data_IF_782748374819
#
_entry.id   IF_782748374819
#
_cell.length_a   1.000
_cell.length_b   1.000
_cell.length_c   1.000
_cell.angle_alpha   90.00
_cell.angle_beta   90.00
_cell.angle_gamma   90.00
#
_symmetry.space_group_name_H-M   'P 1'
#
loop_
_entity.id
_entity.type
_entity.pdbx_description
1 polymer ?
#
# COMPACT_ATOMS: atom_id res chain seq x y z
N UNK A 1 16.21 -5.39 7.02
CA UNK A 1 16.33 -5.48 8.98
C UNK A 1 17.47 -5.82 9.08
N UNK A 2 17.92 -7.10 8.93
CA UNK A 2 19.16 -8.50 9.58
C UNK A 2 19.98 -6.95 9.03
N UNK A 3 20.73 -6.46 7.67
CA UNK A 3 21.94 -5.22 7.42
C UNK A 3 21.57 -4.16 8.71
N UNK A 4 20.87 -3.46 8.93
CA UNK A 4 20.68 -2.45 9.93
C UNK A 4 21.06 -3.06 11.41
N UNK A 5 20.20 -4.14 11.93
CA UNK A 5 20.25 -4.73 13.32
C UNK A 5 21.36 -5.47 13.66
N UNK A 6 21.73 -6.34 12.61
CA UNK A 6 23.10 -7.13 12.83
C UNK A 6 24.75 -6.68 11.92
N UNK A 7 24.38 -6.27 11.08
CA UNK A 7 25.38 -5.67 10.33
C UNK A 7 26.00 -4.28 10.75
N UNK A 8 25.25 -3.43 10.75
CA UNK A 8 25.26 -1.94 11.53
C UNK A 8 25.52 -1.07 10.62
N UNK A 9 24.96 -1.84 8.97
CA UNK A 9 25.02 -1.02 7.85
C UNK A 9 24.46 0.33 8.08
N UNK A 10 24.65 1.43 8.06
CA UNK A 10 23.80 2.63 7.79
C UNK A 10 23.32 3.37 6.66
N UNK A 11 22.47 2.35 6.01
CA UNK A 11 21.55 2.28 4.82
C UNK A 11 20.78 3.91 5.17
N UNK A 12 20.46 4.52 3.67
CA UNK A 12 20.01 5.84 3.77
C UNK A 12 19.19 5.78 2.65
N UNK A 13 18.02 6.04 2.65
CA UNK A 13 16.89 6.25 1.35
C UNK A 13 17.51 7.58 0.59
N UNK A 14 17.20 7.47 -0.59
CA UNK A 14 18.05 8.37 -1.38
C UNK A 14 17.30 10.00 -1.44
N UNK A 15 15.97 10.31 -0.46
CA UNK A 15 15.38 11.23 -0.25
C UNK A 15 15.73 11.53 1.51
N UNK A 16 16.58 10.64 2.09
CA UNK A 16 17.02 11.35 3.40
C UNK A 16 17.39 12.70 4.08
N UNK A 17 18.28 13.05 2.95
CA UNK A 17 18.98 13.90 3.34
C UNK A 17 17.73 15.34 2.26
N UNK A 18 16.68 15.34 1.78
CA UNK A 18 16.07 15.99 1.45
C UNK A 18 15.40 16.80 1.93
N UNK A 19 14.64 18.47 1.69
CA UNK A 19 14.03 19.02 3.01
C UNK A 19 12.55 18.91 2.07
N UNK A 20 11.60 18.75 3.27
CA UNK A 20 9.73 19.30 2.74
C UNK A 20 9.60 20.16 2.89
N UNK A 21 9.78 20.90 1.79
CA UNK A 21 9.10 22.78 1.88
C UNK A 21 7.69 22.80 1.29
N UNK A 22 6.94 23.71 2.06
CA UNK A 22 5.47 23.66 1.78
C UNK A 22 4.89 23.20 2.89
N UNK A 23 3.58 24.12 3.37
CA UNK A 23 2.40 23.78 4.29
C UNK A 23 2.17 22.47 4.05
N UNK A 24 2.09 21.23 4.85
CA UNK A 24 0.91 20.42 4.37
C UNK A 24 -0.36 20.25 4.36
N UNK A 25 -1.11 20.01 3.54
CA UNK A 25 -2.72 20.68 2.56
C UNK A 25 -3.57 20.33 4.13
N UNK A 26 -3.20 19.31 4.85
CA UNK A 26 -4.03 18.34 5.66
C UNK A 26 -4.08 19.34 7.13
N UNK A 27 -2.91 20.06 7.36
CA UNK A 27 -2.89 20.87 8.89
C UNK A 27 -4.27 21.55 9.05
N UNK A 28 -4.68 21.23 9.98
CA UNK A 28 -5.93 22.42 10.83
C UNK A 28 -7.28 21.79 9.70
N UNK A 29 -7.59 20.78 9.14
CA UNK A 29 -8.69 20.58 8.92
C UNK A 29 -9.98 20.48 10.11
N UNK A 30 -10.76 21.11 9.50
CA UNK A 30 -12.21 21.21 10.32
C UNK A 30 -13.18 20.61 9.44
N UNK A 31 -14.20 20.00 10.04
CA UNK A 31 -15.83 20.12 9.68
C UNK A 31 -16.00 19.07 8.48
N UNK A 32 -16.37 19.07 7.27
CA UNK A 32 -16.51 18.18 6.16
C UNK A 32 -15.27 18.20 5.31
N UNK A 33 -14.43 18.98 5.40
CA UNK A 33 -13.31 18.90 5.33
C UNK A 33 -12.37 17.27 5.63
N UNK A 34 -12.51 17.42 6.81
CA UNK A 34 -11.82 16.34 7.77
C UNK A 34 -12.62 15.24 7.22
N UNK A 35 -13.70 15.17 7.40
CA UNK A 35 -15.04 14.11 7.43
C UNK A 35 -14.44 13.58 5.56
N UNK A 36 -14.17 14.18 4.77
CA UNK A 36 -13.79 13.48 3.21
C UNK A 36 -12.36 13.14 3.28
N UNK A 37 -11.52 13.69 4.27
CA UNK A 37 -10.11 13.57 4.36
C UNK A 37 -10.48 12.17 5.18
N UNK A 38 -10.86 11.87 5.98
CA UNK A 38 -11.23 10.33 6.99
C UNK A 38 -11.64 9.75 5.80
N UNK A 39 -12.86 9.60 4.74
CA UNK A 39 -13.54 8.91 4.12
C UNK A 39 -12.73 8.16 2.87
N UNK A 40 -11.60 9.64 2.54
CA UNK A 40 -10.28 9.32 1.55
C UNK A 40 -9.44 8.45 2.08
N UNK A 41 -9.06 8.23 2.73
CA UNK A 41 -8.05 7.59 4.12
C UNK A 41 -8.51 6.10 3.84
N UNK A 42 -9.61 6.16 4.15
CA UNK A 42 -10.69 4.89 4.60
C UNK A 42 -10.51 3.81 3.46
N UNK A 43 -11.09 4.39 2.39
CA UNK A 43 -11.28 4.50 1.08
C UNK A 43 -10.06 3.69 0.33
N UNK A 44 -9.09 3.91 0.68
CA UNK A 44 -7.43 3.93 0.35
C UNK A 44 -7.21 2.73 0.87
N UNK A 45 -7.22 2.29 2.50
CA UNK A 45 -7.16 1.31 3.52
C UNK A 45 -7.55 0.20 2.84
N UNK A 46 -9.49 0.15 2.32
CA UNK A 46 -10.34 -0.81 2.21
C UNK A 46 -9.43 -1.46 0.62
N UNK A 47 -8.51 -1.12 -0.23
CA UNK A 47 -7.48 -1.93 -1.19
C UNK A 47 -6.92 -3.03 -0.79
N UNK A 48 -6.57 -2.59 0.41
CA UNK A 48 -5.75 -3.73 1.30
C UNK A 48 -6.38 -4.82 1.97
N UNK A 49 -7.70 -4.73 2.16
CA UNK A 49 -8.45 -5.96 2.73
C UNK A 49 -9.09 -6.85 1.51
N UNK A 50 -8.47 -6.61 0.11
CA UNK A 50 -9.13 -7.57 -1.17
C UNK A 50 -8.30 -8.72 -0.72
N UNK A 51 -7.75 -9.23 -0.14
CA UNK A 51 -7.18 -10.70 0.32
C UNK A 51 -7.98 -11.39 1.45
N UNK A 52 -8.83 -10.23 1.83
CA UNK A 52 -10.40 -10.75 3.03
C UNK A 52 -11.48 -11.26 2.21
N UNK A 53 -11.81 -10.39 1.14
CA UNK A 53 -12.73 -10.65 0.47
C UNK A 53 -12.79 -12.07 -0.49
N UNK A 54 -11.27 -12.27 -0.91
CA UNK A 54 -11.32 -13.61 -1.86
C UNK A 54 -11.89 -14.52 -0.55
N UNK A 55 -11.15 -14.74 0.18
CA UNK A 55 -11.27 -15.56 1.76
C UNK A 55 -12.76 -16.01 2.25
N UNK A 56 -13.41 -14.60 2.33
CA UNK A 56 -14.91 -14.29 2.40
C UNK A 56 -15.47 -15.31 1.66
N UNK A 57 -15.77 -15.02 0.55
CA UNK A 57 -16.31 -15.53 -1.03
C UNK A 57 -16.19 -16.69 -1.32
N UNK A 58 -14.83 -17.61 -0.75
CA UNK A 58 -14.03 -18.82 -0.88
C UNK A 58 -14.72 -19.86 -0.09
N UNK A 59 -15.23 -19.49 1.34
CA UNK A 59 -15.60 -19.99 2.08
C UNK A 59 -16.68 -21.43 2.09
N UNK A 60 -17.62 -21.31 0.89
CA UNK A 60 -17.81 -22.88 0.72
C UNK A 60 -17.40 -23.40 -0.24
N UNK A 61 -15.84 -23.09 -0.49
CA UNK A 61 -15.09 -23.89 -1.47
C UNK A 61 -14.23 -24.47 -0.19
N UNK A 62 -13.90 -24.24 1.11
CA UNK A 62 -12.92 -24.75 2.36
C UNK A 62 -13.59 -26.07 2.31
N UNK A 63 -12.41 -26.96 2.58
CA UNK A 63 -12.38 -28.25 3.59
C UNK A 63 -13.29 -28.33 4.69
N UNK A 64 -14.11 -28.94 5.27
CA UNK A 64 -14.18 -29.22 6.98
C UNK A 64 -13.24 -28.93 7.85
N UNK A 65 -13.88 -28.49 8.91
CA UNK A 65 -14.93 -27.57 8.77
C UNK A 65 -14.71 -26.01 8.19
N UNK A 66 -15.09 -26.02 7.74
CA UNK A 66 -15.04 -24.83 6.46
C UNK A 66 -15.01 -23.78 6.96
N UNK A 67 -15.90 -23.26 8.60
CA UNK A 67 -15.32 -22.06 9.16
C UNK A 67 -14.08 -21.71 9.56
N UNK A 68 -13.96 -22.82 10.91
CA UNK A 68 -12.25 -22.78 11.03
C UNK A 68 -11.00 -22.55 10.17
N UNK A 69 -11.21 -23.26 9.04
CA UNK A 69 -10.42 -23.50 8.24
C UNK A 69 -10.49 -22.25 7.67
N UNK A 70 -11.87 -21.16 7.09
CA UNK A 70 -12.02 -19.86 6.76
C UNK A 70 -11.13 -19.31 7.80
N UNK A 71 -11.54 -18.98 9.06
CA UNK A 71 -11.23 -18.05 9.87
C UNK A 71 -9.47 -18.24 9.94
N UNK A 72 -8.99 -19.58 10.11
CA UNK A 72 -6.96 -19.75 10.23
C UNK A 72 -6.35 -19.06 8.82
N UNK A 73 -7.14 -19.23 7.92
CA UNK A 73 -6.16 -18.89 6.95
C UNK A 73 -6.39 -17.12 6.85
N UNK A 74 -7.93 -16.73 7.11
CA UNK A 74 -7.91 -14.88 7.99
C UNK A 74 -6.78 -14.56 8.28
N UNK A 75 -6.73 -15.57 9.48
CA UNK A 75 -6.25 -15.04 10.56
C UNK A 75 -4.50 -14.84 9.94
N UNK A 76 -3.68 -16.00 9.69
CA UNK A 76 -2.63 -15.85 8.59
C UNK A 76 -2.32 -14.96 7.78
N UNK A 77 -3.61 -14.80 6.81
CA UNK A 77 -3.37 -13.50 6.60
C UNK A 77 -2.72 -12.42 7.00
N UNK A 78 -4.08 -12.21 7.71
CA UNK A 78 -3.81 -10.65 8.62
C UNK A 78 -2.66 -10.59 10.02
N UNK A 79 -1.97 -11.70 9.99
CA UNK A 79 -1.00 -11.32 10.86
C UNK A 79 0.55 -11.58 9.61
N UNK A 80 0.10 -12.19 8.56
CA UNK A 80 1.54 -11.84 7.88
C UNK A 80 1.20 -10.28 7.15
N UNK A 81 0.20 -10.08 7.06
CA UNK A 81 0.11 -8.90 6.36
C UNK A 81 0.60 -7.25 7.14
N UNK A 82 0.44 -7.43 8.47
CA UNK A 82 0.67 -6.59 9.38
C UNK A 82 2.10 -6.77 9.80
N UNK A 83 2.36 -8.02 10.05
CA UNK A 83 4.07 -7.77 9.97
C UNK A 83 4.94 -7.45 9.11
N UNK A 84 4.43 -7.86 7.58
CA UNK A 84 5.16 -7.13 6.43
C UNK A 84 4.82 -5.44 6.64
N UNK A 85 3.88 -4.82 6.95
CA UNK A 85 3.27 -3.58 6.90
C UNK A 85 4.55 -2.99 8.30
N UNK A 86 4.31 -3.20 9.08
CA UNK A 86 5.50 -3.40 10.31
C UNK A 86 7.01 -2.99 9.82
N UNK A 87 7.07 -4.26 9.16
CA UNK A 87 8.70 -4.02 8.71
C UNK A 87 8.87 -3.17 7.64
N UNK A 88 7.91 -2.60 6.94
CA UNK A 88 8.04 -1.74 5.97
C UNK A 88 8.30 -0.24 6.89
N UNK A 89 7.27 0.16 7.58
CA UNK A 89 7.28 1.13 8.72
C UNK A 89 8.54 1.22 9.33
N UNK A 90 9.02 0.65 10.05
CA UNK A 90 10.34 0.32 10.99
C UNK A 90 11.56 1.02 9.43
N UNK A 91 11.28 -0.39 8.45
CA UNK A 91 12.31 -0.19 7.41
C UNK A 91 12.50 1.80 6.92
N UNK A 92 11.44 1.66 6.89
CA UNK A 92 11.49 3.68 5.91
C UNK A 92 11.85 4.53 7.10
N UNK A 93 11.62 3.88 8.14
CA UNK A 93 11.75 4.93 9.63
C UNK A 93 13.35 5.44 9.59
N UNK A 94 14.05 4.08 9.67
CA UNK A 94 15.04 4.02 9.84
C UNK A 94 16.22 4.89 9.17
N UNK A 95 15.48 4.47 7.54
CA UNK A 95 16.38 4.91 6.41
C UNK A 95 15.88 5.90 6.10
N UNK A 96 14.91 6.83 6.66
CA UNK A 96 14.66 8.35 6.57
C UNK A 96 14.12 8.82 5.29
N UNK A 97 13.37 7.76 4.83
CA UNK A 97 12.32 7.91 3.44
C UNK A 97 11.50 8.99 3.79
N UNK A 98 11.74 10.17 2.99
CA UNK A 98 10.67 11.19 3.11
C UNK A 98 9.85 11.51 1.30
N UNK A 99 8.63 11.46 1.88
CA UNK A 99 7.57 11.91 0.56
C UNK A 99 6.74 13.48 1.22
N UNK A 100 6.64 13.86 -0.17
CA UNK A 100 5.79 14.62 -0.20
C UNK A 100 4.07 14.22 -0.59
N UNK A 101 3.36 15.37 -0.86
CA UNK A 101 2.27 15.38 -1.09
C UNK A 101 1.68 15.58 -2.60
N UNK A 102 1.47 14.86 -3.38
CA UNK A 102 1.49 15.84 -4.88
C UNK A 102 0.35 16.59 -4.86
N UNK A 103 -0.43 16.76 -4.27
CA UNK A 103 -1.50 17.47 -4.79
C UNK A 103 -1.44 18.73 -3.58
N UNK A 104 -0.54 19.11 -3.45
CA UNK A 104 -0.45 20.04 -2.21
C UNK A 104 0.62 21.00 -2.51
N UNK A 105 0.92 21.97 -1.88
CA UNK A 105 2.29 22.81 -2.23
C UNK A 105 3.27 22.48 -1.67
N UNK A 106 3.39 21.40 -0.95
CA UNK A 106 4.56 20.60 -0.82
C UNK A 106 5.14 19.96 -1.52
N UNK A 107 6.69 20.20 -1.66
CA UNK A 107 7.47 19.44 -2.26
C UNK A 107 8.68 18.77 -1.67
N UNK A 108 9.58 18.35 -2.46
CA UNK A 108 10.77 17.71 -1.90
C UNK A 108 11.94 18.64 -2.98
N UNK A 109 12.72 19.54 -1.75
CA UNK A 109 13.76 19.93 -2.05
C UNK A 109 15.07 19.04 -1.86
N UNK A 110 15.80 18.91 -3.05
CA UNK A 110 16.89 18.16 -3.27
C UNK A 110 18.25 19.15 -2.14
N UNK A 111 19.55 18.50 -2.00
CA UNK A 111 20.69 18.85 -1.55
C UNK A 111 21.11 20.29 -1.85
N UNK A 112 21.38 20.28 -3.76
CA UNK A 112 21.42 21.46 -4.29
C UNK A 112 20.30 22.45 -4.26
N UNK A 113 19.10 22.39 -3.87
CA UNK A 113 18.48 23.66 -3.88
C UNK A 113 17.19 23.35 -5.13
N UNK A 114 16.88 22.64 -5.64
CA UNK A 114 15.75 21.90 -7.01
C UNK A 114 15.22 20.88 -6.47
N UNK A 115 13.88 21.56 -6.58
CA UNK A 115 12.63 20.82 -6.59
C UNK A 115 12.48 19.54 -7.28
N UNK A 116 12.19 18.97 -6.64
CA UNK A 116 12.23 16.98 -6.76
C UNK A 116 10.48 17.11 -7.56
N UNK A 117 10.13 16.74 -9.05
CA UNK A 117 9.11 16.67 -9.62
C UNK A 117 8.45 15.52 -9.82
N UNK A 118 9.27 14.43 -9.42
CA UNK A 118 9.02 13.12 -9.81
C UNK A 118 8.90 12.63 -8.25
N UNK A 119 8.13 11.89 -7.80
CA UNK A 119 8.21 11.10 -6.51
C UNK A 119 8.15 9.62 -6.78
N UNK A 120 9.27 9.16 -6.15
CA UNK A 120 9.85 7.84 -6.19
C UNK A 120 8.85 6.74 -5.18
N UNK A 121 7.95 5.88 -5.44
CA UNK A 121 7.38 5.23 -4.42
C UNK A 121 7.84 4.93 -3.23
N UNK A 122 7.57 4.73 -2.14
CA UNK A 122 8.02 3.70 -1.01
C UNK A 122 9.16 2.76 -0.86
N UNK A 123 8.06 2.04 -1.31
CA UNK A 123 8.62 0.60 -1.87
C UNK A 123 10.18 0.97 -2.72
N UNK A 124 9.46 1.86 -3.82
CA UNK A 124 10.64 1.47 -4.99
C UNK A 124 12.09 2.41 -4.02
N UNK A 125 11.89 3.44 -3.27
CA UNK A 125 13.33 3.77 -2.17
C UNK A 125 13.43 2.82 -1.60
N UNK A 126 12.62 2.03 -0.87
CA UNK A 126 13.62 1.05 -0.01
C UNK A 126 14.38 -0.03 -0.76
N UNK A 127 13.40 -0.37 -2.16
CA UNK A 127 14.16 -1.46 -3.22
C UNK A 127 15.25 -0.68 -3.33
N UNK A 128 15.32 0.23 -3.34
CA UNK A 128 17.18 0.67 -4.32
C UNK A 128 18.08 1.12 -2.48
N UNK A 129 17.44 1.12 -1.64
CA UNK A 129 18.39 1.28 -1.09
C UNK A 129 19.15 0.02 -0.45
N UNK A 130 18.27 -0.53 -0.18
CA UNK A 130 18.44 -2.56 0.29
C UNK A 130 19.45 -3.14 -0.71
N UNK A 131 19.07 -3.10 -2.04
CA UNK A 131 19.51 -3.69 -3.34
C UNK A 131 20.31 -3.17 -3.97
N UNK A 132 20.17 -1.87 -4.38
CA UNK A 132 20.86 -1.72 -5.38
C UNK A 132 22.77 -1.56 -5.04
N UNK A 133 23.24 -1.01 -4.21
CA UNK A 133 24.68 -1.35 -4.03
C UNK A 133 25.20 -2.24 -3.71
N UNK A 134 24.17 -3.54 -2.96
CA UNK A 134 24.62 -4.94 -2.96
C UNK A 134 24.46 -5.94 -3.82
N UNK A 135 23.16 -5.55 -4.55
CA UNK A 135 22.52 -6.80 -5.68
C UNK A 135 21.71 -6.22 -6.40
N UNK A 136 22.03 -5.40 -7.61
CA UNK A 136 21.41 -4.77 -8.45
C UNK A 136 20.88 -5.58 -9.18
N UNK A 137 20.94 -6.61 -9.49
CA UNK A 137 19.51 -7.61 -10.57
C UNK A 137 18.06 -7.68 -8.99
N UNK A 138 18.52 -7.95 -7.92
CA UNK A 138 17.10 -7.49 -6.38
C UNK A 138 16.57 -6.73 -7.00
N UNK A 139 16.83 -5.18 -6.84
CA UNK A 139 16.03 -3.80 -7.38
C UNK A 139 14.87 -4.56 -8.37
N UNK A 140 16.04 -5.17 -9.41
CA UNK A 140 14.64 -4.83 -11.13
C UNK A 140 14.06 -5.80 -10.69
N UNK A 141 14.29 -7.37 -10.04
CA UNK A 141 13.49 -8.34 -9.70
C UNK A 141 12.21 -8.02 -7.95
N UNK A 142 12.58 -7.15 -7.33
CA UNK A 142 11.50 -6.58 -6.98
C UNK A 142 10.62 -5.49 -7.58
N UNK A 143 11.27 -4.86 -8.12
CA UNK A 143 9.99 -3.60 -8.89
C UNK A 143 9.14 -4.38 -9.94
N UNK A 144 9.40 -5.78 -10.42
CA UNK A 144 8.57 -6.55 -11.61
C UNK A 144 7.51 -7.33 -10.51
N UNK A 145 8.09 -7.91 -9.65
CA UNK A 145 7.15 -8.69 -8.75
C UNK A 145 5.97 -7.78 -8.07
N UNK A 146 6.80 -6.93 -8.08
CA UNK A 146 5.56 -5.37 -7.59
C UNK A 146 4.53 -5.18 -8.37
N UNK A 147 5.15 -4.58 -9.74
CA UNK A 147 4.29 -4.32 -10.88
C UNK A 147 3.52 -5.75 -11.17
N UNK A 148 3.90 -7.32 -11.17
CA UNK A 148 3.04 -8.25 -11.27
C UNK A 148 2.04 -8.25 -10.01
N UNK A 149 2.05 -7.63 -8.64
CA UNK A 149 1.27 -8.01 -7.60
C UNK A 149 0.34 -6.97 -8.08
N UNK A 150 0.48 -5.81 -8.45
CA UNK A 150 -0.34 -4.55 -8.60
C UNK A 150 -1.53 -5.31 -10.01
N UNK A 151 -1.07 -5.80 -10.92
CA UNK A 151 -1.40 -5.90 -12.03
C UNK A 151 -2.72 -7.15 -11.55
N UNK A 152 -2.14 -8.06 -10.78
CA UNK A 152 -3.33 -9.17 -10.34
C UNK A 152 -4.38 -8.43 -9.48
N UNK A 153 -3.92 -7.32 -8.35
CA UNK A 153 -4.72 -7.18 -8.03
C UNK A 153 -5.76 -5.93 -8.52
N UNK A 154 -6.07 -5.67 -9.83
CA UNK A 154 -6.17 -4.73 -10.14
C UNK A 154 -7.31 -5.54 -11.08
N UNK A 155 -6.39 -6.67 -11.34
CA UNK A 155 -7.49 -7.73 -12.48
C UNK A 155 -8.77 -8.57 -11.39
N UNK A 156 -8.05 -7.89 -9.82
CA UNK A 156 -9.55 -9.37 -8.66
C UNK A 156 -10.44 -7.81 -8.74
N UNK A 157 -10.11 -6.38 -8.83
CA UNK A 157 -11.38 -5.49 -8.93
C UNK A 157 -12.29 -5.69 -10.00
N UNK A 158 -11.93 -5.95 -11.37
CA UNK A 158 -12.30 -5.88 -12.41
C UNK A 158 -13.31 -7.30 -12.28
N UNK A 159 -12.81 -8.41 -11.78
CA UNK A 159 -13.91 -9.65 -11.30
C UNK A 159 -14.98 -9.14 -10.15
N UNK A 160 -14.56 -8.87 -9.15
CA UNK A 160 -15.37 -8.65 -7.99
C UNK A 160 -16.39 -7.64 -8.42
N UNK A 161 -15.95 -6.20 -8.91
CA UNK A 161 -17.43 -5.35 -9.11
C UNK A 161 -18.69 -6.04 -9.67
N UNK A 162 -18.13 -6.39 -10.67
CA UNK A 162 -19.56 -7.03 -11.76
C UNK A 162 -20.35 -8.29 -10.80
N UNK A 163 -20.17 -9.12 -10.52
CA UNK A 163 -20.58 -9.79 -9.77
C UNK A 163 -21.05 -9.08 -8.54
N UNK A 164 -20.36 -8.52 -7.65
CA UNK A 164 -21.40 -7.69 -6.78
C UNK A 164 -22.44 -6.42 -7.72
N UNK A 165 -22.15 -5.77 -8.12
CA UNK A 165 -23.23 -5.24 -8.80
C UNK A 165 -24.22 -6.03 -9.48
N UNK A 166 -24.20 -7.31 -9.55
CA UNK A 166 -25.39 -7.91 -10.30
C UNK A 166 -26.24 -8.52 -9.04
N UNK A 167 -25.49 -8.98 -7.80
CA UNK A 167 -25.83 -9.28 -6.31
C UNK A 167 -26.78 -7.62 -5.71
N UNK A 168 -26.20 -6.93 -5.93
CA UNK A 168 -26.91 -5.66 -5.66
C UNK A 168 -28.46 -5.12 -6.52
N UNK A 169 -27.93 -5.58 -8.22
CA UNK A 169 -29.24 -5.54 -8.52
C UNK A 169 -30.43 -6.39 -8.39
N UNK A 170 -29.84 -7.51 -8.10
CA UNK A 170 -30.86 -8.54 -7.61
C UNK A 170 -31.59 -8.29 -6.44
N UNK A 171 -30.81 -7.41 -5.35
CA UNK A 171 -31.47 -7.26 -4.14
C UNK A 171 -32.17 -5.63 -4.28
N UNK A 172 -32.17 -5.27 -5.18
CA UNK A 172 -33.24 -3.84 -5.61
C UNK A 172 -32.30 -2.45 -5.41
N UNK A 173 -30.99 -2.95 -4.94
CA UNK A 173 -30.16 -1.43 -4.41
C UNK A 173 -29.53 -0.55 -6.04
N UNK A 174 -29.64 -1.48 -7.25
CA UNK A 174 -29.24 -1.15 -8.39
C UNK A 174 -30.01 -0.96 -9.62
N UNK A 175 -30.06 0.00 -10.85
CA UNK A 175 -30.76 -0.22 -11.83
C UNK A 175 -30.87 -2.09 -12.13
N UNK A 176 -32.29 -2.72 -12.52
CA UNK A 176 -32.20 -4.41 -12.97
C UNK A 176 -31.44 -4.29 -14.13
N UNK A 177 -30.77 -3.38 -14.92
CA UNK A 177 -30.14 -3.43 -15.96
C UNK A 177 -28.70 -4.23 -16.06
N UNK A 178 -28.17 -4.02 -14.80
CA UNK A 178 -26.84 -4.26 -14.38
C UNK A 178 -26.95 -5.94 -14.04
N UNK A 179 -28.14 -6.74 -14.06
CA UNK A 179 -28.79 -8.43 -13.51
C UNK A 179 -27.93 -9.02 -14.78
#
# INVERSE_FOLDING_TARGET
LTRIFVLGDNLRAPTADFTVVGAPKYTGLVGVAFVVLMARTFSSGCAALTGVEAISNGVPSFREPKSKNAATTLAMLGGIAVSMLMGILVLASVTGVKMFDETGESHLVDTHGHAVKEQVTVVGQLARTVFYDSFKPGFYIMIVCTMIILFLAANTAFNGFPVLGSILARDGFLPRRLH
#
